data_IF_349847179748
#
_entry.id   IF_349847179748
#
_cell.length_a   1.000
_cell.length_b   1.000
_cell.length_c   1.000
_cell.angle_alpha   90.00
_cell.angle_beta   90.00
_cell.angle_gamma   90.00
#
_symmetry.space_group_name_H-M   'P 1'
#
loop_
_entity.id
_entity.type
_entity.pdbx_description
1 polymer ?
#
# COMPACT_ATOMS: atom_id res chain seq x y z
N UNK A 1 -9.76 29.02 -79.32
CA UNK A 1 -10.75 28.48 -78.78
C UNK A 1 -11.13 26.88 -78.49
N UNK A 2 -11.01 26.49 -77.23
CA UNK A 2 -11.14 27.05 -76.05
C UNK A 2 -10.04 26.97 -74.53
N UNK A 3 -9.98 27.46 -73.52
CA UNK A 3 -9.06 27.18 -72.75
C UNK A 3 -9.85 26.93 -71.90
N UNK A 4 -10.53 25.63 -71.28
CA UNK A 4 -11.65 25.61 -70.28
C UNK A 4 -10.99 25.93 -68.70
N UNK A 5 -10.52 26.96 -68.36
CA UNK A 5 -10.62 27.59 -66.84
C UNK A 5 -10.34 26.41 -65.74
N UNK A 6 -9.86 25.99 -65.23
CA UNK A 6 -9.36 24.97 -64.13
C UNK A 6 -10.00 26.10 -63.02
N UNK A 7 -11.11 25.74 -61.93
CA UNK A 7 -11.01 26.40 -60.97
C UNK A 7 -10.53 26.38 -59.75
N UNK A 8 -10.15 27.21 -58.91
CA UNK A 8 -9.26 27.07 -57.92
C UNK A 8 -10.07 25.60 -56.74
N UNK A 9 -9.78 24.95 -56.91
CA UNK A 9 -9.87 23.65 -55.70
C UNK A 9 -9.71 24.99 -54.05
N UNK A 10 -10.77 24.81 -53.04
CA UNK A 10 -10.51 25.33 -52.27
C UNK A 10 -9.87 24.68 -51.44
N UNK A 11 -8.57 24.65 -51.16
CA UNK A 11 -7.70 23.75 -49.84
C UNK A 11 -8.71 24.46 -48.43
N UNK A 12 -9.16 23.44 -47.98
CA UNK A 12 -10.05 23.50 -46.57
C UNK A 12 -8.82 23.37 -45.44
N UNK A 13 -8.60 24.34 -44.86
CA UNK A 13 -7.78 24.59 -44.01
C UNK A 13 -8.21 23.95 -42.68
N UNK A 14 -7.31 23.05 -42.58
CA UNK A 14 -7.12 21.82 -41.33
C UNK A 14 -7.30 22.67 -40.33
N UNK A 15 -7.72 22.89 -39.06
CA UNK A 15 -7.70 22.58 -37.69
C UNK A 15 -6.27 22.46 -37.00
N UNK A 16 -5.97 22.58 -36.45
CA UNK A 16 -4.67 22.36 -35.41
C UNK A 16 -4.77 20.83 -35.23
N UNK A 17 -6.02 20.52 -34.18
CA UNK A 17 -6.26 19.14 -33.96
C UNK A 17 -6.63 18.61 -34.87
N UNK A 18 -7.28 18.33 -35.85
CA UNK A 18 -7.44 17.20 -37.06
C UNK A 18 -6.05 17.34 -37.84
N UNK A 19 -5.10 18.79 -37.57
CA UNK A 19 -3.47 18.05 -38.57
C UNK A 19 -2.82 16.70 -37.17
N UNK A 20 -3.02 17.17 -36.05
CA UNK A 20 -2.60 16.26 -35.07
C UNK A 20 -3.33 15.21 -34.86
N UNK A 21 -4.80 14.84 -34.95
CA UNK A 21 -5.34 13.72 -35.34
C UNK A 21 -4.76 12.89 -36.74
N UNK A 22 -5.03 13.14 -37.77
CA UNK A 22 -4.17 12.19 -38.74
C UNK A 22 -3.06 12.20 -39.14
N UNK A 23 -2.27 13.14 -38.12
CA UNK A 23 -0.90 12.75 -38.15
C UNK A 23 -0.73 11.26 -36.69
N UNK A 24 -1.92 10.89 -35.69
CA UNK A 24 -1.74 10.25 -35.04
C UNK A 24 -2.48 8.74 -35.81
N UNK A 25 -3.53 9.06 -36.76
CA UNK A 25 -4.46 8.13 -37.25
C UNK A 25 -3.55 7.25 -38.50
N UNK A 26 -2.53 8.22 -38.93
CA UNK A 26 -1.70 7.10 -39.71
C UNK A 26 0.06 7.18 -39.55
N UNK A 27 -0.16 6.02 -38.60
CA UNK A 27 1.34 5.52 -38.08
C UNK A 27 2.57 5.24 -39.37
N UNK A 28 2.12 4.99 -40.67
CA UNK A 28 3.22 4.99 -41.35
C UNK A 28 4.29 6.07 -41.85
N UNK A 29 2.85 7.38 -42.09
CA UNK A 29 3.99 8.63 -42.81
C UNK A 29 4.63 9.82 -41.82
N UNK A 30 4.65 9.43 -40.39
CA UNK A 30 5.63 10.75 -39.93
C UNK A 30 6.42 9.94 -39.05
N UNK A 31 7.68 9.92 -38.92
CA UNK A 31 8.67 9.83 -38.13
C UNK A 31 8.58 9.67 -36.99
N UNK A 32 7.85 10.87 -36.27
CA UNK A 32 7.55 11.25 -35.03
C UNK A 32 6.63 10.36 -34.50
N UNK A 33 5.74 9.49 -35.35
CA UNK A 33 4.84 8.61 -34.88
C UNK A 33 5.22 7.60 -34.35
N UNK A 34 6.25 6.89 -35.16
CA UNK A 34 7.57 6.18 -34.53
C UNK A 34 8.36 6.57 -33.87
N UNK A 35 8.69 7.36 -33.75
CA UNK A 35 9.74 7.45 -32.39
C UNK A 35 8.27 7.97 -30.87
N UNK A 36 7.75 8.18 -30.91
CA UNK A 36 6.39 8.13 -29.94
C UNK A 36 6.35 6.44 -29.62
N UNK A 37 6.07 5.57 -30.50
CA UNK A 37 5.87 4.35 -30.67
C UNK A 37 7.17 3.65 -29.93
N UNK A 38 8.37 3.99 -30.42
CA UNK A 38 9.17 3.46 -29.78
C UNK A 38 9.60 3.40 -28.26
N UNK A 39 9.18 4.98 -27.96
CA UNK A 39 9.18 5.53 -26.72
C UNK A 39 8.17 4.94 -25.50
N UNK A 40 7.08 5.01 -25.96
CA UNK A 40 6.18 3.74 -25.38
C UNK A 40 6.38 2.69 -25.20
N UNK A 41 6.84 2.09 -26.33
CA UNK A 41 7.29 0.23 -26.34
C UNK A 41 8.56 0.09 -25.48
N UNK A 42 9.57 1.26 -25.32
CA UNK A 42 10.67 1.46 -24.73
C UNK A 42 10.12 1.13 -23.20
N UNK A 43 9.31 2.25 -22.79
CA UNK A 43 8.41 2.41 -21.39
C UNK A 43 8.14 1.26 -20.72
N UNK A 44 7.53 0.46 -21.65
CA UNK A 44 6.54 -0.80 -21.73
C UNK A 44 7.28 -1.92 -21.43
N UNK A 45 8.54 -1.66 -22.42
CA UNK A 45 9.74 -2.80 -22.04
C UNK A 45 10.52 -2.90 -21.10
N UNK A 46 10.76 -1.02 -20.24
CA UNK A 46 11.58 -1.14 -19.49
C UNK A 46 10.89 -1.37 -17.84
N UNK A 47 9.25 -1.18 -18.15
CA UNK A 47 8.57 -1.42 -16.99
C UNK A 47 8.45 -2.67 -16.45
N UNK A 48 7.89 -3.54 -17.80
CA UNK A 48 7.95 -4.79 -17.81
C UNK A 48 9.51 -5.45 -17.37
N UNK A 49 10.62 -5.38 -17.63
CA UNK A 49 12.04 -5.73 -17.62
C UNK A 49 12.40 -5.57 -16.48
N UNK A 50 12.40 -4.47 -15.76
CA UNK A 50 11.82 -3.90 -14.30
C UNK A 50 11.32 -4.67 -13.20
N UNK A 51 10.17 -4.64 -13.78
CA UNK A 51 9.07 -5.65 -13.12
C UNK A 51 9.30 -7.10 -13.55
N UNK A 52 9.85 -7.67 -14.05
CA UNK A 52 10.52 -9.16 -13.95
C UNK A 52 11.85 -9.38 -13.22
N UNK A 53 12.85 -8.34 -13.35
CA UNK A 53 13.84 -8.03 -12.96
C UNK A 53 13.74 -7.86 -10.99
N UNK A 54 13.06 -7.36 -10.44
CA UNK A 54 11.81 -7.19 -9.28
C UNK A 54 11.40 -8.70 -8.55
N UNK A 55 10.24 -9.19 -9.66
CA UNK A 55 9.89 -10.24 -9.56
C UNK A 55 10.80 -11.57 -9.47
N UNK A 56 12.33 -11.82 -10.04
CA UNK A 56 13.23 -12.73 -10.19
C UNK A 56 13.85 -12.31 -9.56
N UNK A 57 14.23 -11.60 -8.72
CA UNK A 57 15.13 -10.89 -7.30
C UNK A 57 14.32 -11.26 -6.18
N UNK A 58 12.85 -11.48 -6.22
CA UNK A 58 11.76 -11.57 -5.04
C UNK A 58 11.97 -13.39 -5.10
N UNK A 59 11.59 -14.07 -5.91
CA UNK A 59 11.68 -15.21 -6.42
C UNK A 59 13.02 -15.98 -5.89
N UNK A 60 14.00 -15.41 -6.61
CA UNK A 60 15.34 -16.18 -6.22
C UNK A 60 16.18 -16.02 -4.47
N UNK A 61 14.92 -14.97 -3.75
CA UNK A 61 15.79 -14.23 -2.74
C UNK A 61 15.32 -16.18 -1.86
N UNK A 62 16.23 -17.01 -1.35
CA UNK A 62 15.47 -18.01 -0.76
C UNK A 62 14.32 -18.21 0.62
N UNK A 63 14.67 -16.96 0.95
CA UNK A 63 13.32 -16.39 2.24
C UNK A 63 12.55 -15.49 1.82
N UNK A 64 11.55 -16.07 0.85
CA UNK A 64 10.34 -14.91 1.20
C UNK A 64 10.02 -14.57 1.65
N UNK A 65 10.18 -14.92 2.77
CA UNK A 65 9.43 -14.42 4.40
C UNK A 65 10.20 -13.58 5.02
N UNK A 66 11.82 -13.35 4.81
CA UNK A 66 12.91 -12.40 5.54
C UNK A 66 12.96 -11.10 5.37
N UNK A 67 12.64 -10.95 3.49
CA UNK A 67 12.42 -9.67 2.82
C UNK A 67 11.58 -8.80 2.91
N UNK A 68 10.62 -9.20 3.02
CA UNK A 68 9.36 -8.91 3.78
C UNK A 68 9.07 -8.54 5.14
N UNK A 69 9.92 -9.37 5.48
CA UNK A 69 10.27 -9.30 6.82
C UNK A 69 11.15 -8.33 7.69
N UNK A 70 12.00 -7.56 6.94
CA UNK A 70 12.85 -6.45 6.70
C UNK A 70 12.44 -5.04 6.64
N UNK A 71 11.50 -5.15 5.88
CA UNK A 71 10.71 -3.71 5.17
C UNK A 71 9.64 -3.56 6.07
N UNK A 72 9.58 -2.99 7.26
CA UNK A 72 8.48 -2.61 7.90
C UNK A 72 7.08 -2.39 7.23
N UNK A 73 7.31 -1.56 5.75
CA UNK A 73 6.70 -0.76 5.24
C UNK A 73 5.84 -1.80 4.71
N UNK A 74 6.53 -2.37 4.12
CA UNK A 74 5.97 -3.13 2.89
C UNK A 74 4.75 -4.47 3.48
N UNK A 75 5.61 -5.02 4.96
CA UNK A 75 4.39 -5.62 5.57
C UNK A 75 3.33 -4.87 5.95
N UNK A 76 3.38 -3.84 6.29
CA UNK A 76 2.16 -3.01 6.70
C UNK A 76 1.05 -2.81 5.89
N UNK A 77 2.11 -2.58 4.67
CA UNK A 77 0.75 -2.27 3.72
C UNK A 77 0.02 -3.76 2.87
N UNK A 78 0.73 -5.07 3.04
CA UNK A 78 0.38 -6.22 2.82
C UNK A 78 -0.54 -6.26 3.96
N UNK A 79 -0.90 -6.27 5.08
CA UNK A 79 -1.61 -6.39 6.32
C UNK A 79 -2.62 -5.98 6.12
N UNK A 80 -2.96 -4.66 5.00
CA UNK A 80 -3.23 -3.37 5.41
C UNK A 80 -4.48 -3.42 3.97
N UNK A 81 -3.74 -4.00 3.03
CA UNK A 81 -4.34 -4.37 1.99
C UNK A 81 -5.12 -6.19 1.98
N UNK A 82 -4.59 -6.80 2.97
CA UNK A 82 -5.52 -8.13 3.16
C UNK A 82 -6.62 -7.59 3.74
N UNK A 83 -6.27 -6.68 5.09
CA UNK A 83 -7.59 -6.50 5.63
C UNK A 83 -8.75 -5.51 5.02
N UNK A 84 -8.34 -5.05 3.67
CA UNK A 84 -9.18 -4.44 3.07
C UNK A 84 -9.45 -5.17 1.73
N UNK A 85 -8.94 -5.98 1.83
CA UNK A 85 -8.89 -7.14 0.75
C UNK A 85 -10.72 -7.11 0.12
N UNK A 86 -11.54 -7.38 1.54
CA UNK A 86 -13.08 -7.28 1.03
C UNK A 86 -13.72 -6.17 0.69
N UNK A 87 -13.28 -4.90 1.02
CA UNK A 87 -13.70 -3.69 0.40
C UNK A 87 -13.03 -3.58 -1.18
N UNK A 88 -11.90 -3.72 -1.48
CA UNK A 88 -11.36 -3.75 -2.20
C UNK A 88 -12.55 -5.03 -3.30
N UNK A 89 -11.99 -6.08 -3.07
CA UNK A 89 -13.26 -7.08 -4.07
C UNK A 89 -14.57 -6.40 -4.21
N UNK A 90 -15.42 -5.92 -3.45
CA UNK A 90 -16.85 -5.24 -3.45
C UNK A 90 -16.61 -3.75 -5.19
N UNK A 91 -15.32 -3.16 -4.38
CA UNK A 91 -14.42 -2.41 -5.61
C UNK A 91 -14.64 -2.89 -6.83
N UNK A 92 -13.98 -3.90 -6.71
CA UNK A 92 -13.76 -4.43 -8.63
C UNK A 92 -14.84 -5.36 -8.72
N UNK A 93 -15.22 -6.14 -7.80
CA UNK A 93 -16.97 -6.50 -8.68
C UNK A 93 -17.83 -5.59 -9.06
N UNK A 94 -18.19 -4.43 -8.59
CA UNK A 94 -19.05 -3.58 -8.93
C UNK A 94 -18.39 -2.89 -9.74
N UNK A 95 -17.03 -2.26 -10.46
CA UNK A 95 -16.67 -1.79 -11.50
C UNK A 95 -17.10 -3.56 -12.91
N UNK A 96 -16.84 -4.41 -12.53
CA UNK A 96 -17.00 -5.24 -13.35
C UNK A 96 -18.38 -5.27 -13.61
N UNK A 97 -19.43 -5.43 -13.32
CA UNK A 97 -21.14 -5.56 -13.26
C UNK A 97 -21.12 -4.38 -14.14
N UNK A 98 -20.62 -3.05 -13.56
CA UNK A 98 -21.26 -1.65 -14.33
C UNK A 98 -20.22 -1.94 -15.70
N UNK A 99 -19.18 -2.01 -16.44
CA UNK A 99 -18.48 -2.45 -17.63
C UNK A 99 -19.78 -3.52 -18.09
N UNK A 100 -19.88 -4.36 -17.90
CA UNK A 100 -20.97 -5.72 -18.53
C UNK A 100 -22.19 -4.94 -18.82
N UNK A 101 -22.85 -4.51 -17.91
CA UNK A 101 -24.29 -3.30 -18.09
C UNK A 101 -23.99 -2.39 -18.98
N UNK A 102 -23.02 -1.68 -19.01
CA UNK A 102 -22.71 -0.23 -20.01
C UNK A 102 -22.40 -0.44 -21.18
N UNK A 103 -21.52 -1.88 -21.72
CA UNK A 103 -20.63 -2.43 -22.70
C UNK A 103 -21.99 -3.09 -23.58
N UNK A 104 -23.26 -3.75 -22.66
CA UNK A 104 -23.67 -4.50 -23.81
C UNK A 104 -25.10 -3.66 -24.29
N UNK A 105 -25.44 -2.25 -23.06
CA UNK A 105 -26.27 -1.29 -23.57
C UNK A 105 -25.59 -0.76 -25.14
N UNK A 106 -24.47 0.04 -24.68
CA UNK A 106 -23.69 0.64 -26.16
C UNK A 106 -23.48 -0.19 -26.93
N UNK A 107 -23.07 -1.67 -26.80
CA UNK A 107 -23.14 -2.61 -27.82
C UNK A 107 -24.60 -2.12 -28.98
N UNK A 108 -25.65 -2.54 -27.97
CA UNK A 108 -27.05 -2.77 -28.70
C UNK A 108 -27.37 -1.18 -29.27
N UNK A 109 -27.08 -0.65 -28.86
CA UNK A 109 -27.53 1.15 -29.35
C UNK A 109 -26.59 1.32 -30.63
N UNK A 110 -25.37 0.87 -31.24
CA UNK A 110 -24.64 1.02 -31.71
C UNK A 110 -24.17 -0.15 -33.24
N UNK A 111 -24.62 -0.88 -32.85
CA UNK A 111 -24.76 -2.19 -33.73
C UNK A 111 -25.73 -1.78 -34.75
N UNK A 112 -26.03 -0.69 -35.59
CA UNK A 112 -27.39 -0.78 -36.68
C UNK A 112 -26.29 0.34 -37.47
N UNK A 113 -25.40 0.83 -36.51
CA UNK A 113 -24.62 1.86 -37.38
C UNK A 113 -23.54 1.22 -38.64
N UNK A 114 -23.51 1.15 -39.60
CA UNK A 114 -22.37 0.53 -40.64
C UNK A 114 -20.70 1.69 -40.39
N UNK A 115 -19.72 0.62 -40.61
CA UNK A 115 -18.26 1.08 -40.14
C UNK A 115 -18.29 1.20 -38.03
N UNK A 116 -18.92 0.77 -37.80
CA UNK A 116 -19.07 1.22 -35.94
C UNK A 116 -17.58 0.39 -35.37
N UNK A 117 -16.96 1.04 -34.86
CA UNK A 117 -15.71 0.12 -34.03
C UNK A 117 -16.72 -0.98 -32.78
N UNK A 118 -17.77 -0.77 -33.03
CA UNK A 118 -18.59 -1.47 -31.36
C UNK A 118 -18.86 -2.65 -32.40
N UNK A 119 -17.42 -3.79 -32.75
CA UNK A 119 -17.74 -5.30 -33.26
C UNK A 119 -18.66 -6.13 -32.20
N UNK A 120 -18.39 -6.28 -31.03
CA UNK A 120 -18.57 -7.10 -29.84
C UNK A 120 -18.58 -6.60 -28.74
N UNK A 121 -19.61 -7.14 -28.24
CA UNK A 121 -20.06 -7.03 -26.10
C UNK A 121 -18.43 -6.84 -25.76
N UNK A 122 -17.80 -7.61 -25.63
CA UNK A 122 -15.84 -7.52 -25.46
C UNK A 122 -15.33 -6.64 -25.99
N UNK A 123 -15.53 -6.09 -27.76
CA UNK A 123 -14.62 -4.51 -27.99
C UNK A 123 -15.55 -3.93 -27.34
N UNK A 124 -16.63 -3.55 -26.72
CA UNK A 124 -17.15 -2.11 -26.11
C UNK A 124 -16.50 -2.33 -24.77
N UNK A 125 -15.99 -3.24 -24.22
CA UNK A 125 -15.60 -3.23 -22.63
C UNK A 125 -14.28 -2.27 -23.03
N UNK A 126 -13.44 -1.72 -24.07
CA UNK A 126 -12.85 -1.10 -24.15
C UNK A 126 -13.15 0.74 -23.94
N UNK A 127 -14.19 0.60 -24.43
CA UNK A 127 -15.12 1.97 -24.62
C UNK A 127 -15.27 2.30 -23.16
N UNK A 128 -16.30 1.43 -22.69
CA UNK A 128 -16.28 1.60 -21.30
C UNK A 128 -15.20 1.70 -19.98
N UNK A 129 -14.37 0.67 -20.31
CA UNK A 129 -13.18 1.18 -19.21
C UNK A 129 -12.70 2.26 -19.18
N UNK A 130 -12.29 2.96 -20.80
CA UNK A 130 -11.83 3.96 -20.45
C UNK A 130 -12.65 5.18 -20.23
N UNK A 131 -14.34 5.18 -20.64
CA UNK A 131 -15.11 6.01 -20.40
C UNK A 131 -14.98 6.17 -19.03
N UNK A 132 -15.62 4.87 -17.70
CA UNK A 132 -15.69 4.54 -16.39
C UNK A 132 -14.92 5.05 -15.87
N UNK A 133 -13.77 5.24 -16.41
CA UNK A 133 -12.06 5.13 -15.86
C UNK A 133 -11.77 6.57 -16.02
N UNK A 134 -12.47 7.57 -16.52
CA UNK A 134 -12.70 9.16 -16.98
C UNK A 134 -11.36 9.47 -17.76
N UNK A 135 -10.79 8.30 -18.59
CA UNK A 135 -9.45 8.62 -19.19
C UNK A 135 -10.25 9.43 -20.58
N UNK A 136 -11.22 8.64 -21.28
CA UNK A 136 -11.44 8.86 -22.52
C UNK A 136 -10.60 9.32 -23.66
N UNK A 137 -9.74 8.40 -23.94
CA UNK A 137 -9.20 8.38 -25.22
C UNK A 137 -9.76 9.13 -26.74
N UNK A 138 -10.80 8.71 -26.72
CA UNK A 138 -11.56 9.06 -27.94
C UNK A 138 -11.19 8.53 -29.31
N UNK A 139 -10.68 7.00 -29.34
CA UNK A 139 -10.89 6.66 -30.06
C UNK A 139 -11.90 5.54 -30.14
N UNK A 140 -13.00 4.97 -29.64
CA UNK A 140 -14.68 4.64 -29.40
C UNK A 140 -15.41 5.39 -29.09
N UNK A 141 -16.32 5.91 -30.10
CA UNK A 141 -17.28 7.23 -29.30
C UNK A 141 -18.33 6.86 -30.26
N UNK A 142 -19.44 6.88 -29.66
CA UNK A 142 -20.94 5.91 -30.09
C UNK A 142 -21.33 7.36 -30.54
N UNK A 143 -21.92 6.97 -32.37
CA UNK A 143 -22.49 7.66 -33.26
C UNK A 143 -24.08 8.71 -32.98
N UNK A 144 -24.49 7.41 -32.61
CA UNK A 144 -26.08 7.43 -32.07
C UNK A 144 -26.32 8.53 -31.14
N UNK A 145 -27.50 8.91 -31.19
CA UNK A 145 -28.01 9.99 -30.09
C UNK A 145 -28.34 9.07 -29.05
N UNK A 146 -29.21 7.99 -29.10
CA UNK A 146 -28.88 6.66 -27.71
C UNK A 146 -27.29 6.69 -27.43
N UNK A 147 -26.32 6.30 -27.82
CA UNK A 147 -25.30 5.65 -27.74
C UNK A 147 -24.25 7.01 -26.77
N UNK A 148 -24.59 7.99 -27.48
CA UNK A 148 -24.20 9.44 -27.07
C UNK A 148 -25.07 9.65 -25.16
N UNK A 149 -25.75 9.64 -25.04
CA UNK A 149 -26.98 9.39 -23.72
C UNK A 149 -26.35 8.68 -22.95
N UNK A 150 -26.47 7.35 -23.23
CA UNK A 150 -25.39 6.34 -22.39
C UNK A 150 -24.45 6.54 -22.02
N UNK A 151 -23.50 6.84 -23.09
CA UNK A 151 -21.92 7.42 -22.94
C UNK A 151 -21.91 8.54 -21.69
N UNK A 152 -22.90 9.25 -21.80
CA UNK A 152 -23.27 10.54 -21.03
C UNK A 152 -23.15 10.24 -19.25
N UNK A 153 -24.51 8.99 -19.42
CA UNK A 153 -24.96 8.28 -18.01
C UNK A 153 -23.68 7.00 -17.38
N UNK A 154 -23.35 6.73 -18.63
CA UNK A 154 -21.97 6.10 -18.44
C UNK A 154 -20.76 6.67 -17.31
N UNK A 155 -19.95 7.79 -18.10
CA UNK A 155 -19.15 8.45 -17.31
C UNK A 155 -19.73 9.73 -16.04
N UNK A 156 -21.13 9.76 -16.05
CA UNK A 156 -21.30 10.47 -14.48
C UNK A 156 -21.61 9.11 -13.24
N UNK A 157 -21.61 8.18 -13.71
CA UNK A 157 -22.10 6.78 -12.81
C UNK A 157 -20.21 6.32 -12.47
N UNK A 158 -19.68 6.55 -13.82
CA UNK A 158 -18.44 5.92 -13.70
C UNK A 158 -17.63 6.98 -12.43
N UNK A 159 -17.88 7.94 -12.38
CA UNK A 159 -17.42 9.10 -11.15
C UNK A 159 -18.03 8.53 -9.70
N UNK A 160 -18.74 7.91 -9.82
CA UNK A 160 -20.29 7.69 -8.54
C UNK A 160 -19.44 6.51 -8.22
N UNK A 161 -19.09 5.38 -8.80
CA UNK A 161 -18.55 4.28 -8.45
C UNK A 161 -17.37 4.12 -8.27
N UNK A 162 -15.97 5.01 -8.66
CA UNK A 162 -15.27 5.11 -8.36
C UNK A 162 -15.09 6.21 -6.73
N UNK A 163 -15.54 7.41 -6.91
CA UNK A 163 -15.91 8.16 -5.95
C UNK A 163 -15.97 7.74 -4.12
N UNK A 164 -16.69 6.30 -4.18
CA UNK A 164 -17.33 6.17 -3.15
C UNK A 164 -16.11 5.15 -2.12
N UNK A 165 -16.01 4.30 -3.38
CA UNK A 165 -15.00 3.05 -2.55
C UNK A 165 -13.39 3.62 -2.01
N UNK A 166 -12.81 4.63 -3.08
CA UNK A 166 -11.61 4.66 -3.06
C UNK A 166 -11.45 5.89 -1.54
N UNK A 167 -12.02 6.84 -1.04
CA UNK A 167 -11.94 7.48 -0.11
C UNK A 167 -11.87 6.17 1.65
N UNK A 168 -12.82 5.56 1.37
CA UNK A 168 -13.08 4.40 2.19
C UNK A 168 -11.52 3.82 2.36
N UNK A 169 -11.15 3.03 1.35
CA UNK A 169 -10.08 2.61 1.02
C UNK A 169 -8.70 2.97 1.81
N UNK A 170 -8.60 4.08 1.42
CA UNK A 170 -7.92 5.14 2.36
C UNK A 170 -7.96 5.87 3.55
N UNK A 171 -9.18 5.75 3.70
CA UNK A 171 -9.40 5.77 5.35
C UNK A 171 -8.97 4.75 6.19
N UNK A 172 -9.42 3.54 5.61
CA UNK A 172 -8.91 2.34 6.78
C UNK A 172 -7.86 2.26 6.54
N UNK A 173 -7.06 2.60 5.46
CA UNK A 173 -5.61 2.51 5.15
C UNK A 173 -4.73 3.54 6.14
N UNK A 174 -5.32 4.91 6.05
CA UNK A 174 -5.01 5.77 6.78
C UNK A 174 -4.98 5.29 8.67
N UNK A 175 -5.30 4.38 8.73
CA UNK A 175 -6.53 3.89 9.92
C UNK A 175 -5.52 2.70 10.50
N UNK A 176 -5.10 2.04 10.16
CA UNK A 176 -4.52 0.70 10.01
C UNK A 176 -3.14 1.14 10.06
N UNK A 177 -2.81 1.88 9.16
CA UNK A 177 -1.09 2.71 9.17
C UNK A 177 -1.07 3.25 10.42
N UNK A 178 -1.81 4.17 10.71
CA UNK A 178 -1.63 5.02 12.66
C UNK A 178 -1.62 3.78 13.63
N UNK A 179 -2.52 2.35 13.34
CA UNK A 179 -2.67 1.77 14.46
C UNK A 179 -0.74 0.81 14.52
N UNK A 180 -1.05 0.52 13.79
CA UNK A 180 0.30 -0.34 13.29
C UNK A 180 1.71 0.41 14.01
N UNK A 181 2.12 1.94 13.21
CA UNK A 181 2.60 2.47 13.87
C UNK A 181 2.78 3.03 15.62
N UNK A 182 1.42 3.37 16.48
CA UNK A 182 1.41 3.15 17.75
C UNK A 182 1.73 2.18 18.35
N UNK A 183 1.04 0.72 17.70
CA UNK A 183 1.64 -0.41 18.34
C UNK A 183 3.30 -0.83 18.22
N UNK A 184 3.87 -0.35 17.24
CA UNK A 184 5.38 -0.44 17.31
C UNK A 184 6.02 0.43 18.09
N UNK A 185 5.59 1.97 17.98
CA UNK A 185 5.95 2.74 19.28
C UNK A 185 5.33 2.14 20.54
N UNK A 186 4.50 1.45 21.44
CA UNK A 186 4.38 0.82 22.15
C UNK A 186 5.08 -0.34 22.34
N UNK A 187 5.48 -1.03 21.63
CA UNK A 187 6.54 -2.45 21.68
C UNK A 187 7.77 -1.86 22.54
N UNK A 188 8.16 -0.68 21.63
CA UNK A 188 9.58 -0.30 21.80
C UNK A 188 9.06 -0.04 23.13
N UNK A 189 8.08 1.21 23.59
CA UNK A 189 8.41 1.31 24.79
C UNK A 189 8.39 0.21 26.18
N UNK A 190 7.48 -0.99 25.55
CA UNK A 190 7.37 -1.68 26.82
C UNK A 190 8.60 -2.44 26.55
N UNK A 191 9.39 -2.57 25.77
CA UNK A 191 10.53 -3.43 25.79
C UNK A 191 11.84 -2.03 26.25
N UNK A 192 11.90 -1.35 26.13
CA UNK A 192 12.74 0.22 27.03
C UNK A 192 12.13 -0.59 28.72
N UNK A 193 11.09 0.04 28.98
CA UNK A 193 10.35 -0.24 30.17
C UNK A 193 10.89 -1.78 31.49
N UNK A 194 10.75 -2.99 30.63
CA UNK A 194 11.46 -4.12 30.62
C UNK A 194 12.86 -4.33 30.82
N UNK A 195 13.40 -3.37 30.00
CA UNK A 195 14.93 -3.40 29.98
C UNK A 195 15.26 -2.81 31.48
N UNK A 196 14.49 -1.49 32.11
CA UNK A 196 14.85 -0.87 32.65
C UNK A 196 14.74 -1.84 34.06
N UNK A 197 13.44 -2.69 34.21
CA UNK A 197 13.26 -3.20 35.39
C UNK A 197 14.01 -4.59 35.41
N UNK A 198 14.52 -4.79 34.24
CA UNK A 198 15.68 -6.50 34.70
C UNK A 198 16.89 -5.37 35.25
N UNK A 199 17.58 -4.45 34.67
CA UNK A 199 18.68 -3.74 35.51
C UNK A 199 18.39 -3.85 36.95
N UNK A 200 17.61 -3.25 36.76
CA UNK A 200 17.03 -2.39 39.02
C UNK A 200 16.40 -4.43 39.59
N UNK A 201 15.93 -5.06 38.69
CA UNK A 201 16.00 -6.77 39.79
C UNK A 201 17.65 -7.15 39.65
N UNK A 202 18.15 -7.05 38.60
CA UNK A 202 19.49 -7.88 38.87
C UNK A 202 21.17 -6.84 39.45
N UNK A 203 20.56 -5.79 40.00
CA UNK A 203 21.38 -4.43 40.91
C UNK A 203 21.04 -5.24 42.28
N UNK A 204 19.49 -5.24 42.51
CA UNK A 204 19.00 -5.57 44.20
C UNK A 204 19.31 -6.80 44.00
N UNK A 205 19.21 -7.98 43.26
CA UNK A 205 19.95 -9.29 43.48
C UNK A 205 21.62 -9.23 43.41
N UNK A 206 22.36 -8.93 42.76
CA UNK A 206 23.41 -8.65 43.02
C UNK A 206 24.18 -7.90 44.48
N UNK A 207 23.07 -6.83 44.90
CA UNK A 207 23.27 -5.95 46.22
C UNK A 207 22.73 -7.48 47.58
N UNK A 208 22.05 -8.14 47.23
CA UNK A 208 21.68 -9.25 48.46
C UNK A 208 22.45 -9.84 47.98
N UNK A 209 22.97 -10.73 47.07
CA UNK A 209 24.31 -11.67 46.86
C UNK A 209 25.29 -11.56 47.72
N UNK A 210 25.86 -10.68 47.93
CA UNK A 210 26.88 -9.35 48.31
C UNK A 210 27.14 -9.19 49.72
N UNK A 211 25.63 -9.05 50.51
CA UNK A 211 25.80 -8.84 51.88
C UNK A 211 25.49 -10.51 52.22
N UNK A 212 24.83 -11.22 51.31
CA UNK A 212 24.85 -12.90 51.93
C UNK A 212 26.51 -13.27 52.28
N UNK A 213 27.15 -12.87 51.71
CA UNK A 213 28.70 -13.36 51.00
C UNK A 213 29.65 -12.73 52.24
N UNK A 214 28.95 -11.34 52.39
CA UNK A 214 30.22 -10.85 53.14
C UNK A 214 29.37 -11.72 54.90
N UNK A 215 28.15 -11.87 55.29
CA UNK A 215 27.51 -12.29 56.34
C UNK A 215 28.37 -13.99 56.26
N UNK A 216 28.53 -14.48 55.44
CA UNK A 216 28.49 -16.02 55.50
C UNK A 216 30.29 -16.02 55.50
N UNK A 217 31.45 -15.22 54.94
CA UNK A 217 32.78 -15.12 55.30
C UNK A 217 32.53 -14.54 57.04
N UNK A 218 32.31 -13.49 57.20
CA UNK A 218 31.86 -12.86 58.97
C UNK A 218 31.82 -14.50 59.98
N UNK A 219 30.98 -15.62 59.65
CA UNK A 219 30.16 -16.90 60.35
C UNK A 219 31.92 -17.71 60.14
N UNK A 220 32.74 -17.27 59.22
CA UNK A 220 33.57 -18.57 58.83
C UNK A 220 34.91 -18.13 59.92
N UNK A 221 34.94 -16.92 59.22
CA UNK A 221 36.14 -15.89 60.38
C UNK A 221 35.79 -15.66 61.86
N UNK A 222 34.63 -15.72 62.15
CA UNK A 222 34.06 -16.20 63.90
C UNK A 222 34.69 -17.66 64.44
N UNK A 223 33.98 -19.03 63.02
CA UNK A 223 34.70 -20.08 63.70
C UNK A 223 36.09 -20.48 63.60
N UNK A 224 36.68 -19.66 62.76
CA UNK A 224 38.26 -19.62 62.77
C UNK A 224 38.60 -18.96 64.21
N UNK A 225 38.07 -18.48 65.39
CA UNK A 225 38.69 -17.74 66.85
C UNK A 225 39.03 -16.18 65.77
N UNK A 226 38.95 -15.85 64.95
CA UNK A 226 39.23 -14.47 64.74
C UNK A 226 38.90 -13.51 64.96
N UNK A 227 37.74 -13.44 65.46
CA UNK A 227 36.14 -12.12 65.85
C UNK A 227 35.62 -12.78 66.57
N UNK A 228 35.34 -12.12 68.09
CA UNK A 228 34.90 -12.19 68.95
C UNK A 228 33.63 -11.91 68.80
N UNK A 229 32.48 -12.19 69.81
CA UNK A 229 31.13 -12.96 69.73
C UNK A 229 30.32 -11.19 69.66
N UNK A 230 31.10 -9.89 70.01
CA UNK A 230 30.67 -8.86 69.76
C UNK A 230 30.36 -8.36 68.18
N UNK A 231 31.23 -9.09 67.35
CA UNK A 231 31.72 -8.37 65.65
C UNK A 231 30.57 -8.90 65.17
N UNK A 232 29.78 -10.38 65.82
CA UNK A 232 28.67 -11.07 64.80
C UNK A 232 27.51 -10.01 64.68
N UNK A 233 27.19 -9.73 65.65
CA UNK A 233 26.26 -8.76 66.47
C UNK A 233 25.78 -7.44 65.61
N UNK A 234 25.41 -7.52 63.96
CA UNK A 234 24.76 -6.50 63.04
C UNK A 234 24.40 -6.88 62.33
N UNK A 235 22.88 -6.99 62.31
CA UNK A 235 22.01 -6.98 61.26
C UNK A 235 21.46 -8.11 60.86
N UNK A 236 20.90 -8.47 61.27
CA UNK A 236 20.11 -10.08 60.51
C UNK A 236 19.32 -10.15 59.15
N UNK A 237 20.36 -10.27 58.41
CA UNK A 237 19.73 -10.33 56.69
C UNK A 237 18.36 -10.27 56.78
N UNK A 238 17.66 -11.30 57.25
CA UNK A 238 16.26 -11.50 57.27
C UNK A 238 15.48 -10.09 57.97
N UNK A 239 15.83 -9.53 58.67
CA UNK A 239 15.07 -8.38 58.78
C UNK A 239 14.76 -7.58 57.70
N UNK A 240 16.02 -6.52 57.43
CA UNK A 240 15.98 -5.96 56.22
C UNK A 240 15.60 -5.92 54.58
N UNK A 241 15.27 -7.50 54.68
CA UNK A 241 14.94 -8.45 53.36
C UNK A 241 12.93 -7.92 53.62
N UNK A 242 12.43 -8.15 54.76
CA UNK A 242 10.92 -8.30 55.15
C UNK A 242 10.60 -6.72 54.46
N UNK A 243 11.77 -5.73 54.71
CA UNK A 243 11.11 -4.19 54.94
C UNK A 243 11.25 -3.64 54.04
N UNK A 244 12.40 -4.35 53.01
CA UNK A 244 12.09 -3.70 51.53
C UNK A 244 11.16 -4.65 50.53
N UNK A 245 10.76 -5.74 51.09
CA UNK A 245 9.28 -6.10 50.47
C UNK A 245 8.38 -5.71 50.71
N UNK A 246 7.82 -5.31 52.17
CA UNK A 246 6.82 -4.33 52.49
C UNK A 246 7.07 -3.53 51.96
N UNK A 247 7.73 -2.56 51.71
CA UNK A 247 7.91 -1.09 51.00
C UNK A 247 7.47 -1.21 49.16
N UNK A 248 8.06 -2.13 48.77
CA UNK A 248 7.93 -2.69 47.46
C UNK A 248 6.48 -3.18 47.16
N UNK A 249 5.78 -4.22 47.78
CA UNK A 249 4.08 -3.72 47.82
C UNK A 249 3.55 -3.18 48.23
N UNK A 250 3.68 -2.57 49.32
CA UNK A 250 2.86 -1.08 49.74
C UNK A 250 3.18 0.01 48.30
N UNK A 251 4.20 -0.02 47.82
CA UNK A 251 4.46 1.38 46.59
C UNK A 251 3.54 0.43 45.42
N UNK A 252 2.82 -1.09 45.40
CA UNK A 252 2.36 -1.48 43.82
C UNK A 252 1.15 -1.65 44.65
N UNK A 253 0.18 -1.29 45.31
CA UNK A 253 -1.13 -1.55 46.08
C UNK A 253 -1.39 0.05 46.19
N UNK A 254 -0.68 1.08 46.22
CA UNK A 254 -1.10 2.17 45.99
C UNK A 254 -1.06 3.11 44.69
N UNK A 255 -0.90 2.26 43.52
CA UNK A 255 -1.05 2.83 41.95
C UNK A 255 -1.96 1.80 41.13
#
# INVERSE_FOLDING_TARGET
>A
MEERIDAPEKKKDMTFRQKMWTAFENPHTSTTALIFYYFFVLDTACVVIFTIEYLFRLYAAPDRCKFVRHSQGLRILGYTLKSCASELGFLVFSLAMAIIIFSTIIYYTEKRVPDTKFTSIPAAFWYTIVTLTTLGYGDFVPYTVMGKVVGGICSLSGVLVIALPVPVIVSNFSRIYHQNQRADKRKALKKARMARIRIVKNASGQVLSNRRKGYEQRMHDFELGLLGPEQLKDEDIFQLQHHHLLMCLHRATVC
#
